data_IF_897978864826
#
_entry.id   IF_897978864826
#
_cell.length_a   1.000
_cell.length_b   1.000
_cell.length_c   1.000
_cell.angle_alpha   90.00
_cell.angle_beta   90.00
_cell.angle_gamma   90.00
#
_symmetry.space_group_name_H-M   'P 1'
#
loop_
_entity.id
_entity.type
_entity.pdbx_description
1 polymer ?
#
# COMPACT_ATOMS: atom_id res chain seq x y z
N UNK A 1 -42.66 33.74 17.63
CA UNK A 1 -41.23 33.66 18.80
C UNK A 1 -41.21 32.61 19.65
N UNK A 2 -40.42 32.33 19.92
CA UNK A 2 -39.69 30.85 20.49
C UNK A 2 -39.83 29.66 20.09
N UNK A 3 -38.80 28.64 19.85
CA UNK A 3 -37.80 28.48 20.44
C UNK A 3 -36.68 27.60 19.37
N UNK A 4 -35.49 27.05 19.55
CA UNK A 4 -34.59 26.36 18.46
C UNK A 4 -34.23 25.50 19.56
N UNK A 5 -35.01 24.47 18.91
CA UNK A 5 -34.60 23.08 20.13
C UNK A 5 -34.01 22.35 18.77
N UNK A 6 -32.52 22.57 19.13
CA UNK A 6 -31.46 21.62 18.88
C UNK A 6 -31.64 20.05 18.34
N UNK A 7 -31.14 19.33 17.20
CA UNK A 7 -31.16 18.23 16.69
C UNK A 7 -29.77 17.85 17.05
N UNK A 8 -29.62 17.50 17.99
CA UNK A 8 -28.07 16.73 18.26
C UNK A 8 -28.49 15.52 18.50
N UNK A 9 -28.13 14.62 17.83
CA UNK A 9 -27.40 13.29 17.92
C UNK A 9 -26.04 13.02 17.70
N UNK A 10 -25.30 12.44 18.57
CA UNK A 10 -24.30 11.83 18.88
C UNK A 10 -24.37 10.11 18.88
N UNK A 11 -24.40 9.50 17.45
CA UNK A 11 -23.91 8.36 17.29
C UNK A 11 -23.12 7.09 18.29
N UNK A 12 -22.97 6.62 19.15
CA UNK A 12 -21.96 5.82 19.81
C UNK A 12 -21.13 5.15 18.79
N UNK A 13 -20.23 5.20 18.09
CA UNK A 13 -20.02 3.63 17.10
C UNK A 13 -18.30 3.21 17.83
N UNK A 14 -19.14 2.48 19.22
CA UNK A 14 -17.78 1.62 20.05
C UNK A 14 -17.18 0.24 19.16
N UNK A 15 -16.23 0.66 19.31
CA UNK A 15 -14.73 -0.64 19.38
C UNK A 15 -15.49 -1.95 18.09
N UNK A 16 -14.30 -2.17 17.24
CA UNK A 16 -13.66 -3.00 16.88
C UNK A 16 -12.27 -2.99 17.46
N UNK A 17 -12.02 -3.72 18.17
CA UNK A 17 -10.91 -4.39 18.74
C UNK A 17 -10.07 -5.11 17.72
N UNK A 18 -8.71 -5.15 17.79
CA UNK A 18 -8.20 -6.58 17.41
C UNK A 18 -8.32 -6.95 16.15
N UNK A 19 -7.21 -6.94 15.33
CA UNK A 19 -6.70 -8.21 14.44
C UNK A 19 -5.02 -8.23 14.97
N UNK A 20 -4.99 -9.35 16.01
CA UNK A 20 -3.10 -9.39 16.28
C UNK A 20 -3.39 -9.89 15.30
N UNK A 21 -2.72 -9.89 14.45
CA UNK A 21 -1.58 -10.43 13.18
C UNK A 21 -0.85 -11.51 13.61
N UNK A 22 -1.14 -12.81 14.61
CA UNK A 22 -0.54 -13.50 15.04
C UNK A 22 0.40 -14.24 14.46
N UNK A 23 1.05 -14.10 13.51
CA UNK A 23 1.93 -14.95 12.67
C UNK A 23 2.68 -16.22 12.97
N UNK A 24 2.65 -17.29 13.19
CA UNK A 24 3.48 -18.57 13.25
C UNK A 24 4.58 -18.58 11.89
N UNK A 25 5.93 -18.44 12.23
CA UNK A 25 7.03 -18.65 12.11
C UNK A 25 6.84 -19.94 10.72
N UNK A 26 6.29 -19.95 9.44
CA UNK A 26 6.38 -20.96 8.60
C UNK A 26 7.67 -20.45 8.18
N UNK A 27 9.02 -20.87 8.23
CA UNK A 27 9.99 -21.01 7.56
C UNK A 27 10.36 -20.83 5.55
N UNK A 28 9.24 -20.43 4.64
CA UNK A 28 9.90 -20.60 3.25
C UNK A 28 10.41 -19.13 2.69
N UNK A 29 11.38 -19.50 2.12
CA UNK A 29 11.90 -17.63 1.51
C UNK A 29 10.63 -17.23 0.94
N UNK A 30 10.50 -15.91 1.62
CA UNK A 30 9.35 -15.09 0.86
C UNK A 30 10.03 -14.96 -1.01
N UNK A 31 9.30 -14.64 -1.59
CA UNK A 31 9.94 -13.96 -2.91
C UNK A 31 9.72 -12.48 -2.87
N UNK A 32 10.48 -11.53 -2.89
CA UNK A 32 10.28 -10.18 -2.89
C UNK A 32 10.39 -9.52 -4.34
N UNK A 33 9.97 -7.83 -4.34
CA UNK A 33 9.57 -7.46 -5.81
C UNK A 33 10.50 -6.59 -5.54
N UNK A 34 10.71 -5.50 -6.71
CA UNK A 34 11.12 -4.50 -7.14
C UNK A 34 10.07 -3.26 -7.40
N UNK A 35 10.30 -1.92 -6.95
CA UNK A 35 8.94 -1.45 -7.90
C UNK A 35 9.50 -0.05 -8.59
N UNK A 36 9.83 -0.38 -9.91
CA UNK A 36 10.87 0.54 -10.73
C UNK A 36 9.57 1.59 -11.44
N UNK A 37 9.89 2.49 -10.96
CA UNK A 37 9.13 3.43 -11.45
C UNK A 37 9.85 4.15 -12.41
N UNK A 38 9.39 4.48 -13.99
CA UNK A 38 9.97 5.52 -14.85
C UNK A 38 9.63 7.30 -14.84
N UNK A 39 10.13 7.86 -14.03
CA UNK A 39 9.47 9.27 -13.73
C UNK A 39 9.33 9.96 -14.70
N UNK A 40 10.08 10.04 -16.06
CA UNK A 40 9.58 11.13 -17.28
C UNK A 40 8.59 10.46 -18.12
N UNK A 41 8.24 9.35 -17.55
CA UNK A 41 6.77 9.14 -18.22
C UNK A 41 5.41 8.70 -17.22
N UNK A 42 6.16 9.17 -16.35
CA UNK A 42 4.63 9.33 -14.86
C UNK A 42 4.13 10.21 -14.66
N UNK A 43 2.82 10.21 -14.87
CA UNK A 43 1.62 11.58 -14.89
C UNK A 43 1.51 12.23 -13.42
N UNK A 44 1.99 11.46 -12.60
CA UNK A 44 1.60 11.78 -11.19
C UNK A 44 0.04 11.66 -10.88
N UNK A 45 -0.93 10.96 -11.43
CA UNK A 45 -2.02 10.25 -11.64
C UNK A 45 -2.78 9.65 -10.34
N UNK A 46 -1.36 9.26 -9.49
CA UNK A 46 -2.02 8.41 -8.34
C UNK A 46 -2.55 7.08 -8.57
N UNK A 47 -3.08 6.17 -9.76
CA UNK A 47 -3.80 4.87 -9.64
C UNK A 47 -2.98 3.99 -9.10
N UNK A 48 -1.68 4.01 -9.55
CA UNK A 48 -0.87 3.10 -8.88
C UNK A 48 -0.66 2.71 -7.17
N UNK A 49 -1.05 3.72 -6.59
CA UNK A 49 -1.38 4.01 -5.24
C UNK A 49 -2.79 3.33 -4.73
N UNK A 50 -4.03 4.18 -5.50
CA UNK A 50 -4.99 3.83 -5.16
C UNK A 50 -5.38 2.23 -5.43
N UNK A 51 -4.85 1.35 -6.27
CA UNK A 51 -4.81 -0.19 -6.51
C UNK A 51 -4.01 -0.61 -5.94
N UNK A 52 -3.01 -0.58 -5.16
CA UNK A 52 -2.25 -1.09 -4.53
C UNK A 52 -2.94 -1.65 -3.14
N UNK A 53 -3.02 -3.40 -2.93
CA UNK A 53 -3.67 -3.96 -1.71
C UNK A 53 -3.13 -3.98 -0.28
N UNK A 54 -1.70 -3.47 -0.71
CA UNK A 54 -0.72 -3.84 0.19
C UNK A 54 -0.66 -2.27 0.73
N UNK A 55 -0.44 -1.13 0.05
CA UNK A 55 -0.12 0.03 0.15
C UNK A 55 1.48 0.00 0.31
N UNK A 56 1.56 -0.37 -0.67
CA UNK A 56 3.83 -0.42 -1.19
C UNK A 56 4.02 0.95 -1.60
N UNK A 57 2.70 1.66 -2.50
CA UNK A 57 2.96 3.10 -3.01
C UNK A 57 2.17 3.67 -2.51
N UNK A 58 2.71 5.14 -2.19
CA UNK A 58 1.81 6.26 -1.95
C UNK A 58 1.99 7.20 -2.68
N UNK A 59 1.94 8.50 -2.11
CA UNK A 59 1.81 9.60 -2.73
C UNK A 59 2.84 10.62 -2.13
N UNK A 60 3.99 11.68 -2.80
CA UNK A 60 4.68 12.39 -1.99
C UNK A 60 3.82 13.81 -2.07
N UNK A 61 4.43 14.74 -1.69
CA UNK A 61 3.54 16.20 -1.74
C UNK A 61 3.19 16.93 -3.16
N UNK A 62 4.20 16.32 -4.18
CA UNK A 62 4.11 16.57 -5.71
C UNK A 62 3.08 15.73 -6.15
N UNK A 63 2.15 15.08 -5.38
CA UNK A 63 1.30 13.51 -6.17
C UNK A 63 1.80 12.72 -6.94
N UNK A 64 3.36 12.30 -7.01
CA UNK A 64 4.16 11.89 -7.50
C UNK A 64 3.74 10.56 -6.75
N UNK A 65 4.05 9.63 -7.29
CA UNK A 65 4.47 7.94 -6.48
C UNK A 65 5.36 7.96 -6.00
N UNK A 66 5.13 7.30 -4.60
CA UNK A 66 6.19 7.22 -3.38
C UNK A 66 6.59 5.56 -2.97
N UNK A 67 7.41 5.02 -2.86
CA UNK A 67 7.51 3.63 -2.48
C UNK A 67 7.56 3.76 -0.77
N UNK A 68 6.69 2.70 0.16
CA UNK A 68 6.95 3.38 1.44
C UNK A 68 7.65 2.04 1.74
N UNK A 69 6.77 0.89 1.61
CA UNK A 69 7.08 -0.19 2.14
C UNK A 69 7.64 -1.50 0.95
N UNK A 70 8.75 -1.34 -0.02
CA UNK A 70 8.74 -2.55 -0.73
C UNK A 70 8.72 -3.92 -0.19
N UNK A 71 8.81 -3.91 0.64
CA UNK A 71 9.13 -5.36 1.29
C UNK A 71 7.73 -6.37 1.40
N UNK A 72 6.81 -5.44 1.18
CA UNK A 72 5.72 -5.97 1.05
C UNK A 72 4.78 -5.86 0.32
N UNK A 73 5.03 -5.55 -0.91
CA UNK A 73 4.52 -5.76 -2.15
C UNK A 73 4.74 -7.19 -2.37
N UNK A 74 3.63 -8.20 -2.92
CA UNK A 74 3.13 -9.08 -3.42
C UNK A 74 3.48 -9.82 -4.92
N UNK A 75 3.75 -8.56 -5.31
CA UNK A 75 3.96 -8.85 -6.86
C UNK A 75 2.40 -9.34 -7.89
N UNK A 76 1.38 -8.37 -7.29
CA UNK A 76 0.11 -8.67 -8.04
C UNK A 76 0.07 -7.93 -9.41
N UNK A 77 0.95 -7.44 -9.69
CA UNK A 77 0.88 -6.26 -10.65
C UNK A 77 0.15 -5.27 -11.55
N UNK A 78 -0.98 -5.08 -10.27
CA UNK A 78 -2.02 -4.10 -10.63
C UNK A 78 -1.81 -2.61 -10.67
N UNK A 79 -0.28 -2.20 -9.86
CA UNK A 79 0.06 -0.96 -10.45
C UNK A 79 0.64 -0.70 -11.95
N UNK A 80 1.29 -2.30 -12.31
CA UNK A 80 1.60 -2.10 -13.36
C UNK A 80 0.55 -2.03 -15.04
N UNK A 81 -0.25 -2.82 -14.90
CA UNK A 81 -1.46 -2.89 -15.23
C UNK A 81 -2.54 -2.11 -15.73
N UNK A 82 -2.69 -0.77 -14.88
CA UNK A 82 -3.52 0.24 -14.81
C UNK A 82 -3.03 1.40 -14.93
N UNK A 83 -1.39 1.19 -14.51
CA UNK A 83 -0.75 2.73 -15.34
C UNK A 83 -0.79 3.13 -16.92
N UNK A 84 -1.36 4.52 -16.75
CA UNK A 84 -1.97 4.29 -18.40
C UNK A 84 -0.89 5.05 -19.14
N UNK A 85 0.12 5.21 -18.94
CA UNK A 85 1.66 5.64 -19.49
C UNK A 85 2.31 4.34 -19.19
N UNK A 86 2.66 3.28 -18.70
CA UNK A 86 3.39 2.31 -18.67
C UNK A 86 4.26 2.46 -17.76
N UNK A 87 4.39 3.51 -17.01
CA UNK A 87 5.54 4.31 -16.19
C UNK A 87 6.04 3.49 -14.87
N UNK A 88 5.68 2.11 -14.66
CA UNK A 88 5.88 1.33 -13.48
C UNK A 88 6.04 -0.27 -14.03
N UNK A 89 6.87 -0.61 -13.40
CA UNK A 89 7.17 -2.14 -13.54
C UNK A 89 7.63 -2.71 -12.40
N UNK A 90 7.11 -3.92 -12.65
CA UNK A 90 7.39 -5.21 -11.25
C UNK A 90 8.25 -6.17 -11.49
N UNK A 91 9.60 -6.34 -10.91
CA UNK A 91 10.59 -7.41 -10.87
C UNK A 91 10.31 -8.15 -9.81
N UNK A 92 10.50 -9.51 -10.15
CA UNK A 92 10.84 -10.22 -8.98
C UNK A 92 12.45 -10.44 -8.26
N UNK A 93 12.51 -9.74 -6.70
CA UNK A 93 13.43 -10.04 -6.51
C UNK A 93 14.21 -11.24 -5.70
N UNK A 94 14.53 -12.04 -5.96
CA UNK A 94 15.20 -12.85 -5.30
C UNK A 94 15.55 -12.71 -4.16
N UNK A 95 15.56 -12.67 -2.51
CA UNK A 95 16.22 -12.79 -1.75
C UNK A 95 16.63 -14.07 -0.81
N UNK A 96 18.10 -13.76 -1.22
CA UNK A 96 19.20 -15.26 -0.41
C UNK A 96 18.70 -15.86 0.80
N UNK A 97 17.86 -17.26 0.82
CA UNK A 97 17.73 -17.87 2.25
C UNK A 97 18.50 -16.85 3.32
N UNK A 98 17.60 -16.55 4.73
CA UNK A 98 18.06 -15.51 5.51
C UNK A 98 19.38 -16.23 5.89
N UNK A 99 20.28 -15.36 6.13
CA UNK A 99 21.57 -15.46 7.08
C UNK A 99 20.73 -15.30 8.72
N UNK A 100 20.66 -16.62 9.47
CA UNK A 100 20.81 -15.88 10.89
C UNK A 100 21.67 -15.42 11.50
N UNK A 101 20.89 -13.91 11.76
CA UNK A 101 21.61 -12.77 13.11
C UNK A 101 21.52 -13.47 14.50
N UNK A 102 22.77 -13.87 14.73
CA UNK A 102 22.69 -14.02 15.97
C UNK A 102 21.93 -13.54 17.64
#
# INVERSE_FOLDING_TARGET
MNDPKKRTQPGPGTKKTKSAHESGASKKPRKLFDQIIFRDWCKSCGICSAFCPENVIGRDQSGAPMIECPDNCIGCRFCELHCPDFAITIKERYTAPGRNRS
#
